data_IF_135397226786
#
_entry.id   IF_135397226786
#
_cell.length_a   1.000
_cell.length_b   1.000
_cell.length_c   1.000
_cell.angle_alpha   90.00
_cell.angle_beta   90.00
_cell.angle_gamma   90.00
#
_symmetry.space_group_name_H-M   'P 1'
#
loop_
_entity.id
_entity.type
_entity.pdbx_description
1 polymer ?
#
# COMPACT_ATOMS: atom_id res chain seq x y z
N UNK A 1 -8.66 -18.22 37.64
CA UNK A 1 -7.57 -18.65 36.25
C UNK A 1 -8.73 -19.26 35.39
N UNK A 2 -9.85 -19.55 35.35
CA UNK A 2 -10.76 -20.70 34.25
C UNK A 2 -11.51 -20.29 33.14
N UNK A 3 -11.44 -18.77 33.54
CA UNK A 3 -12.32 -18.46 32.09
C UNK A 3 -11.52 -18.26 31.20
N UNK A 4 -10.30 -17.78 30.85
CA UNK A 4 -9.70 -17.52 29.68
C UNK A 4 -9.20 -19.23 28.97
N UNK A 5 -8.73 -20.19 29.65
CA UNK A 5 -8.22 -21.33 29.35
C UNK A 5 -9.80 -22.05 28.66
N UNK A 6 -11.22 -21.82 29.35
CA UNK A 6 -12.43 -21.98 28.31
C UNK A 6 -12.42 -21.30 27.54
N UNK A 7 -12.50 -20.01 27.16
CA UNK A 7 -12.76 -19.69 26.03
C UNK A 7 -11.87 -19.54 24.72
N UNK A 8 -10.42 -20.22 25.77
CA UNK A 8 -9.38 -20.68 24.16
C UNK A 8 -9.75 -22.12 23.78
N UNK A 9 -9.89 -22.89 24.61
CA UNK A 9 -10.90 -24.10 23.86
C UNK A 9 -11.87 -23.78 23.25
N UNK A 10 -13.48 -23.35 23.33
CA UNK A 10 -13.99 -22.71 22.32
C UNK A 10 -13.95 -22.32 21.26
N UNK A 11 -12.58 -21.07 21.25
CA UNK A 11 -12.33 -20.49 19.88
C UNK A 11 -11.64 -21.57 19.23
N UNK A 12 -10.95 -23.00 19.61
CA UNK A 12 -10.32 -23.63 18.76
C UNK A 12 -11.52 -24.89 18.01
N UNK A 13 -12.80 -25.13 18.58
CA UNK A 13 -13.74 -26.35 18.54
C UNK A 13 -14.34 -25.07 17.59
N UNK A 14 -14.33 -23.92 17.57
CA UNK A 14 -14.84 -23.20 16.28
C UNK A 14 -14.51 -22.75 15.07
N UNK A 15 -13.15 -22.63 15.42
CA UNK A 15 -12.13 -22.89 14.20
C UNK A 15 -11.86 -23.96 13.52
N UNK A 16 -12.03 -25.13 14.44
CA UNK A 16 -11.64 -26.73 13.61
C UNK A 16 -13.04 -26.75 13.00
N UNK A 17 -14.41 -26.23 13.35
CA UNK A 17 -15.56 -26.68 13.03
C UNK A 17 -15.71 -26.07 11.38
N UNK A 18 -15.30 -24.63 11.47
CA UNK A 18 -15.09 -23.66 10.23
C UNK A 18 -14.05 -24.23 8.69
N UNK A 19 -12.50 -24.51 9.73
CA UNK A 19 -11.90 -25.43 8.67
C UNK A 19 -12.76 -26.82 8.39
N UNK A 20 -13.37 -27.67 8.64
CA UNK A 20 -13.67 -28.69 8.61
C UNK A 20 -14.98 -28.38 7.17
N UNK A 21 -15.70 -27.33 7.55
CA UNK A 21 -16.80 -26.75 6.76
C UNK A 21 -16.37 -26.52 5.56
N UNK A 22 -15.15 -25.78 5.37
CA UNK A 22 -14.19 -24.97 4.45
C UNK A 22 -13.83 -26.87 3.18
N UNK A 23 -13.39 -27.65 4.07
CA UNK A 23 -12.39 -28.94 3.38
C UNK A 23 -13.75 -29.88 2.61
N UNK A 24 -15.09 -29.81 3.32
CA UNK A 24 -15.79 -30.22 2.72
C UNK A 24 -16.98 -29.97 1.76
N UNK A 25 -16.76 -28.57 1.88
CA UNK A 25 -17.44 -27.92 0.66
C UNK A 25 -16.34 -27.70 -0.61
N UNK A 26 -15.09 -27.60 -0.79
CA UNK A 26 -13.92 -27.97 -1.52
C UNK A 26 -13.90 -29.19 -2.37
N UNK A 27 -14.41 -30.37 -0.95
CA UNK A 27 -14.44 -31.92 -1.83
C UNK A 27 -15.49 -31.76 -2.85
N UNK A 28 -17.16 -31.21 -2.00
CA UNK A 28 -18.23 -31.81 -3.08
C UNK A 28 -17.98 -30.48 -4.35
N UNK A 29 -17.29 -29.33 -4.54
CA UNK A 29 -16.95 -28.59 -5.50
C UNK A 29 -15.99 -29.84 -6.37
N UNK A 30 -15.17 -30.84 -6.16
CA UNK A 30 -14.26 -31.58 -6.92
C UNK A 30 -14.97 -32.52 -7.44
N UNK A 31 -16.15 -33.42 -6.60
CA UNK A 31 -17.11 -34.23 -6.61
C UNK A 31 -17.75 -33.77 -8.03
N UNK A 32 -18.19 -32.84 -8.43
CA UNK A 32 -19.18 -32.09 -9.10
C UNK A 32 -18.10 -31.70 -10.47
N UNK A 33 -17.24 -31.44 -10.60
CA UNK A 33 -16.52 -31.13 -11.77
C UNK A 33 -16.14 -32.54 -12.68
N UNK A 34 -15.91 -33.68 -11.93
CA UNK A 34 -15.18 -35.23 -12.42
C UNK A 34 -15.91 -35.55 -13.66
N UNK A 35 -17.38 -35.68 -13.60
CA UNK A 35 -18.14 -36.37 -14.84
C UNK A 35 -19.25 -35.40 -16.16
N UNK A 36 -18.29 -34.91 -16.50
CA UNK A 36 -18.89 -34.93 -18.61
C UNK A 36 -17.77 -35.55 -19.48
N UNK A 37 -18.09 -36.57 -20.31
CA UNK A 37 -17.03 -36.58 -21.57
C UNK A 37 -18.32 -36.80 -22.50
N UNK A 38 -18.14 -35.82 -23.60
CA UNK A 38 -19.20 -36.36 -24.76
C UNK A 38 -17.78 -35.66 -25.89
N UNK A 39 -17.95 -37.15 -26.77
CA UNK A 39 -17.28 -37.11 -27.88
C UNK A 39 -17.97 -36.37 -29.22
N UNK A 40 -17.28 -35.40 -30.03
CA UNK A 40 -17.88 -35.53 -31.40
C UNK A 40 -16.93 -34.76 -32.07
N UNK A 41 -16.49 -35.25 -33.29
CA UNK A 41 -15.80 -34.56 -34.57
C UNK A 41 -15.36 -32.97 -34.97
N UNK A 42 -14.41 -33.10 -35.63
CA UNK A 42 -14.04 -32.16 -36.69
C UNK A 42 -13.86 -30.52 -36.35
N UNK A 43 -12.79 -30.07 -36.77
CA UNK A 43 -11.86 -29.55 -37.47
C UNK A 43 -10.64 -28.80 -37.31
N UNK A 44 -9.74 -28.84 -38.19
CA UNK A 44 -8.23 -28.40 -38.22
C UNK A 44 -7.48 -27.41 -37.81
N UNK A 45 -8.89 -26.60 -37.53
CA UNK A 45 -8.61 -24.64 -37.32
C UNK A 45 -8.43 -24.47 -35.96
N UNK A 46 -9.33 -25.52 -34.86
CA UNK A 46 -9.65 -24.87 -33.37
C UNK A 46 -8.65 -25.21 -32.75
N UNK A 47 -7.39 -25.81 -32.84
CA UNK A 47 -6.18 -26.26 -31.94
C UNK A 47 -5.24 -25.66 -31.52
N UNK A 48 -5.19 -24.41 -32.09
CA UNK A 48 -4.70 -22.92 -31.49
C UNK A 48 -5.06 -22.31 -30.72
N UNK A 49 -6.31 -22.16 -30.55
CA UNK A 49 -7.16 -21.88 -29.40
C UNK A 49 -7.54 -22.87 -28.64
N UNK A 50 -7.60 -23.95 -28.62
CA UNK A 50 -8.12 -25.32 -27.90
C UNK A 50 -6.50 -25.27 -27.07
N UNK A 51 -5.26 -25.60 -27.69
CA UNK A 51 -3.72 -25.67 -27.23
C UNK A 51 -3.39 -24.13 -26.43
N UNK A 52 -4.00 -23.01 -26.52
CA UNK A 52 -4.15 -21.95 -26.01
C UNK A 52 -4.70 -21.92 -24.41
N UNK A 53 -5.96 -22.52 -24.60
CA UNK A 53 -6.88 -22.30 -23.72
C UNK A 53 -6.57 -23.68 -22.87
N UNK A 54 -5.99 -24.54 -23.32
CA UNK A 54 -5.14 -26.18 -22.49
C UNK A 54 -3.81 -25.07 -21.92
N UNK A 55 -3.27 -24.91 -23.03
CA UNK A 55 -1.91 -24.38 -22.01
C UNK A 55 -2.47 -23.27 -21.27
N UNK A 56 -3.51 -22.10 -20.58
CA UNK A 56 -3.94 -21.39 -20.63
C UNK A 56 -4.38 -22.35 -18.75
N UNK A 57 -5.21 -23.11 -18.74
CA UNK A 57 -5.34 -24.00 -18.11
C UNK A 57 -4.51 -24.76 -17.24
N UNK A 58 -3.25 -25.34 -17.81
CA UNK A 58 -2.03 -26.27 -17.15
C UNK A 58 -1.15 -24.84 -16.71
N UNK A 59 -1.06 -23.89 -17.54
CA UNK A 59 -0.83 -22.59 -16.63
C UNK A 59 -1.06 -21.62 -15.61
N UNK A 60 -2.33 -21.91 -15.06
CA UNK A 60 -3.69 -21.76 -14.25
C UNK A 60 -3.04 -22.46 -13.09
N UNK A 61 -3.28 -23.79 -13.22
CA UNK A 61 -3.20 -24.82 -12.42
C UNK A 61 -1.83 -24.85 -12.06
N UNK A 62 -0.93 -24.91 -12.58
CA UNK A 62 0.66 -25.30 -12.42
C UNK A 62 0.80 -23.38 -11.65
N UNK A 63 0.59 -22.54 -11.90
CA UNK A 63 0.80 -21.30 -10.82
C UNK A 63 -0.18 -20.57 -9.66
N UNK A 64 -1.57 -21.25 -9.83
CA UNK A 64 -1.92 -21.61 -8.44
C UNK A 64 -0.96 -23.11 -7.67
N UNK A 65 -0.39 -23.60 -7.74
CA UNK A 65 0.18 -24.45 -7.28
C UNK A 65 1.53 -23.61 -6.77
N UNK A 66 1.86 -23.06 -7.51
CA UNK A 66 3.21 -22.04 -6.99
C UNK A 66 3.08 -20.99 -5.81
N UNK A 67 2.63 -20.14 -5.82
CA UNK A 67 2.02 -18.96 -5.09
C UNK A 67 1.40 -19.64 -4.02
N UNK A 68 0.18 -21.14 -4.16
CA UNK A 68 -0.35 -21.61 -2.65
C UNK A 68 0.93 -22.59 -1.68
N UNK A 69 2.03 -22.63 -2.66
CA UNK A 69 3.29 -23.67 -2.09
C UNK A 69 4.25 -22.52 -1.58
N UNK A 70 4.38 -21.44 -2.03
CA UNK A 70 5.11 -20.27 -1.53
C UNK A 70 3.68 -19.84 -0.29
N UNK A 71 2.38 -19.37 -0.35
CA UNK A 71 2.00 -19.49 1.10
C UNK A 71 2.19 -20.19 2.00
N UNK A 72 1.66 -21.65 1.78
CA UNK A 72 1.77 -22.66 2.58
C UNK A 72 3.30 -22.80 3.47
N UNK A 73 4.27 -22.28 2.81
CA UNK A 73 5.44 -22.37 3.73
C UNK A 73 6.01 -20.60 4.03
N UNK A 74 4.96 -20.20 4.39
CA UNK A 74 4.88 -19.18 5.46
C UNK A 74 5.54 -18.71 6.80
N UNK A 75 5.03 -19.71 7.30
CA UNK A 75 5.21 -19.82 8.82
C UNK A 75 6.85 -20.90 8.90
N UNK A 76 7.06 -21.20 8.12
CA UNK A 76 8.70 -21.70 7.92
C UNK A 76 9.45 -20.70 7.57
N UNK A 77 9.30 -20.40 6.46
CA UNK A 77 9.74 -18.83 5.89
C UNK A 77 10.49 -18.54 7.44
N UNK A 78 8.97 -17.48 7.93
CA UNK A 78 9.03 -17.05 9.08
C UNK A 78 9.98 -17.11 10.47
N UNK A 79 9.87 -18.45 10.85
CA UNK A 79 10.96 -18.44 11.65
C UNK A 79 12.01 -18.59 11.03
N UNK A 80 12.71 -18.35 10.36
CA UNK A 80 13.77 -18.76 10.31
C UNK A 80 14.38 -17.11 9.88
N UNK A 81 13.73 -16.44 10.06
CA UNK A 81 14.06 -15.28 9.66
C UNK A 81 14.39 -14.33 10.70
N UNK A 82 15.46 -13.26 11.10
CA UNK A 82 15.89 -12.89 12.44
C UNK A 82 15.55 -11.38 11.77
N UNK A 83 15.29 -10.22 12.31
CA UNK A 83 15.68 -8.70 12.20
C UNK A 83 14.75 -7.88 11.17
N UNK A 84 15.50 -7.39 10.66
CA UNK A 84 14.52 -6.75 9.49
C UNK A 84 14.26 -7.83 8.07
N UNK A 85 14.83 -8.80 8.25
CA UNK A 85 14.28 -10.10 7.45
C UNK A 85 13.18 -10.77 7.84
N UNK A 86 12.43 -10.53 8.78
CA UNK A 86 11.55 -11.11 9.63
C UNK A 86 10.65 -10.21 9.36
N UNK A 87 10.92 -8.85 9.67
CA UNK A 87 9.68 -8.05 9.40
C UNK A 87 9.25 -7.82 7.69
N UNK A 88 10.46 -7.88 6.91
CA UNK A 88 10.02 -8.55 5.16
C UNK A 88 9.19 -9.34 5.46
N UNK A 89 9.92 -10.30 5.40
CA UNK A 89 8.82 -11.61 5.78
C UNK A 89 7.10 -11.82 6.01
N UNK A 90 7.07 -10.62 7.03
CA UNK A 90 5.68 -10.70 7.79
C UNK A 90 4.78 -9.10 6.43
N UNK A 91 5.63 -8.16 6.25
CA UNK A 91 4.99 -7.09 5.83
C UNK A 91 4.59 -7.83 4.05
N UNK A 92 5.57 -8.50 3.83
CA UNK A 92 5.14 -9.17 2.42
C UNK A 92 3.92 -10.32 2.39
N UNK A 93 3.56 -10.96 3.74
CA UNK A 93 2.69 -11.90 3.61
C UNK A 93 1.37 -10.94 3.80
N UNK A 94 1.27 -9.77 4.44
CA UNK A 94 0.21 -8.89 4.82
C UNK A 94 -0.03 -8.20 3.16
N UNK A 95 0.87 -7.89 2.21
CA UNK A 95 0.85 -7.42 1.07
C UNK A 95 0.03 -8.42 0.20
N UNK A 96 0.13 -9.56 0.46
CA UNK A 96 0.00 -10.72 -0.42
C UNK A 96 -1.94 -10.70 0.06
N UNK A 97 -2.13 -11.35 1.33
CA UNK A 97 -3.44 -11.16 1.74
C UNK A 97 -4.81 -10.04 1.25
N UNK A 98 -4.05 -8.61 1.31
CA UNK A 98 -4.98 -7.83 0.80
C UNK A 98 -4.50 -7.84 -0.76
N UNK A 99 -3.63 -8.14 -1.37
CA UNK A 99 -4.39 -8.35 -2.93
C UNK A 99 -5.09 -9.83 -2.71
N UNK A 100 -5.06 -11.00 -2.70
CA UNK A 100 -6.08 -11.83 -2.75
C UNK A 100 -7.41 -11.58 -2.11
N UNK A 101 -7.52 -10.83 -1.25
CA UNK A 101 -9.11 -10.13 -0.93
C UNK A 101 -9.20 -8.99 -1.70
N UNK A 102 -8.58 -8.30 -2.51
CA UNK A 102 -8.62 -7.48 -3.64
C UNK A 102 -9.81 -8.63 -4.76
N UNK A 103 -8.52 -9.89 -5.22
CA UNK A 103 -8.88 -10.65 -6.33
C UNK A 103 -10.43 -11.19 -5.93
N UNK A 104 -10.55 -11.68 -4.74
CA UNK A 104 -11.84 -12.33 -4.24
C UNK A 104 -12.73 -11.45 -4.16
N UNK A 105 -13.05 -10.05 -3.83
CA UNK A 105 -13.95 -8.56 -4.45
C UNK A 105 -13.93 -8.98 -5.68
N UNK A 106 -13.29 -8.23 -6.34
CA UNK A 106 -13.04 -8.77 -7.96
C UNK A 106 -13.94 -9.74 -8.06
N UNK A 107 -14.19 -10.84 -8.09
CA UNK A 107 -14.82 -12.37 -8.44
C UNK A 107 -16.38 -11.82 -7.82
N UNK A 108 -16.22 -11.48 -6.77
CA UNK A 108 -17.84 -11.42 -6.23
C UNK A 108 -18.31 -10.48 -6.84
N UNK A 109 -17.92 -8.88 -7.40
CA UNK A 109 -18.90 -7.82 -8.02
C UNK A 109 -18.18 -7.97 -8.73
N UNK A 110 -18.05 -9.00 -9.93
CA UNK A 110 -18.04 -8.99 -11.25
C UNK A 110 -18.49 -8.25 -11.99
N UNK A 111 -19.95 -8.51 -11.61
CA UNK A 111 -21.29 -7.53 -12.48
C UNK A 111 -21.61 -6.03 -11.94
N UNK A 112 -20.95 -5.96 -10.76
CA UNK A 112 -21.09 -4.64 -10.02
C UNK A 112 -19.76 -4.05 -9.94
N UNK A 113 -19.34 -3.20 -11.31
CA UNK A 113 -18.29 -2.48 -11.57
C UNK A 113 -18.19 -0.71 -9.94
N UNK A 114 -19.27 -0.71 -10.20
CA UNK A 114 -19.35 0.66 -9.18
C UNK A 114 -18.85 0.32 -7.49
N UNK A 115 -19.73 -0.42 -7.19
CA UNK A 115 -19.21 -1.16 -6.02
C UNK A 115 -18.21 -2.01 -5.68
N UNK A 116 -17.76 -2.25 -6.58
CA UNK A 116 -16.10 -2.86 -6.75
C UNK A 116 -15.32 -1.52 -6.55
N UNK A 117 -15.57 -0.43 -7.65
CA UNK A 117 -14.59 0.82 -7.36
C UNK A 117 -14.94 1.58 -5.80
N UNK A 118 -15.82 1.24 -5.24
CA UNK A 118 -16.72 2.20 -3.97
C UNK A 118 -15.63 1.78 -2.98
N UNK A 119 -15.53 -0.29 -3.14
CA UNK A 119 -15.47 -0.64 -1.78
C UNK A 119 -13.23 -0.61 -1.60
N UNK A 120 -12.59 -0.45 -2.94
CA UNK A 120 -11.28 -0.41 -3.17
C UNK A 120 -11.06 0.60 -2.55
N UNK A 121 -11.48 1.70 -2.95
CA UNK A 121 -11.44 3.59 -2.69
C UNK A 121 -11.40 3.56 -1.09
N UNK A 122 -12.64 2.67 -0.28
CA UNK A 122 -12.83 2.51 1.22
C UNK A 122 -11.58 2.13 1.60
N UNK A 123 -10.68 0.87 0.95
CA UNK A 123 -9.71 0.41 1.12
C UNK A 123 -8.17 0.85 1.64
N UNK A 124 -7.98 1.82 0.27
CA UNK A 124 -6.94 2.60 -0.02
C UNK A 124 -7.00 3.79 -0.26
N UNK A 125 -8.24 4.37 -0.70
CA UNK A 125 -8.19 5.84 -1.00
C UNK A 125 -7.63 6.36 0.23
N UNK A 126 -8.40 5.99 1.50
CA UNK A 126 -8.21 6.67 3.10
C UNK A 126 -6.82 6.34 3.60
N UNK A 127 -6.08 5.37 2.70
CA UNK A 127 -4.82 5.38 3.26
C UNK A 127 -3.98 5.94 2.49
N UNK A 128 -4.18 5.89 1.40
CA UNK A 128 -3.15 7.42 -0.05
C UNK A 128 -3.48 8.49 0.49
N UNK A 129 -4.84 8.96 1.19
CA UNK A 129 -5.34 10.21 1.47
C UNK A 129 -4.62 10.97 2.67
N UNK A 130 -3.97 9.83 3.72
CA UNK A 130 -3.28 9.90 4.96
C UNK A 130 -2.05 10.21 4.58
N UNK A 131 -1.63 9.23 3.91
CA UNK A 131 -0.16 9.59 3.35
C UNK A 131 0.16 10.91 2.45
N UNK A 132 -1.04 11.35 2.41
CA UNK A 132 -0.41 12.65 1.42
C UNK A 132 -0.61 13.84 2.89
N UNK A 133 -1.68 13.82 3.46
CA UNK A 133 -1.92 14.92 4.17
C UNK A 133 -0.81 14.88 5.10
N UNK A 134 0.09 13.58 5.66
CA UNK A 134 1.38 13.97 6.39
C UNK A 134 2.15 14.84 6.04
N UNK A 135 3.00 14.64 4.79
CA UNK A 135 3.97 15.36 4.54
C UNK A 135 3.31 17.24 3.90
N UNK A 136 2.12 17.07 3.84
CA UNK A 136 1.20 18.43 3.85
C UNK A 136 1.70 19.03 5.10
N UNK A 137 1.43 18.68 6.38
CA UNK A 137 1.92 19.52 7.18
C UNK A 137 3.53 20.09 7.31
N UNK A 138 4.22 19.53 6.83
CA UNK A 138 5.72 19.89 7.06
C UNK A 138 5.65 21.33 6.10
N UNK A 139 4.89 21.82 4.88
CA UNK A 139 4.85 22.38 4.28
C UNK A 139 4.57 24.30 4.64
N UNK A 140 3.44 23.60 6.04
CA UNK A 140 2.87 24.72 6.52
C UNK A 140 3.99 25.82 7.33
N UNK A 141 4.89 25.48 7.20
CA UNK A 141 6.07 26.44 7.65
C UNK A 141 6.42 27.66 6.37
N UNK A 142 6.95 27.06 5.27
CA UNK A 142 7.90 27.59 4.36
C UNK A 142 6.37 28.43 3.70
N UNK A 143 5.10 27.68 4.01
CA UNK A 143 4.22 28.55 3.28
C UNK A 143 3.71 29.71 3.96
N UNK A 144 3.14 29.88 5.03
CA UNK A 144 3.03 30.94 6.18
C UNK A 144 4.04 31.69 6.58
N UNK A 145 5.26 31.80 6.47
CA UNK A 145 6.56 32.22 7.34
C UNK A 145 7.66 32.46 5.98
N UNK A 146 6.89 31.97 4.31
CA UNK A 146 8.21 32.34 3.18
C UNK A 146 8.32 34.12 3.04
N UNK A 147 9.41 34.03 2.66
CA UNK A 147 10.04 35.73 2.38
C UNK A 147 8.67 36.46 2.09
N UNK A 148 8.29 35.65 0.93
CA UNK A 148 7.03 36.78 0.80
C UNK A 148 5.80 37.21 1.63
N UNK A 149 5.32 36.51 2.32
CA UNK A 149 4.26 36.34 3.25
C UNK A 149 4.11 37.67 3.90
N UNK A 150 2.84 38.12 3.92
CA UNK A 150 2.79 39.31 4.42
C UNK A 150 2.82 39.48 5.98
N UNK A 151 2.20 38.35 6.19
CA UNK A 151 2.54 38.07 7.84
C UNK A 151 4.12 38.17 8.39
N UNK A 152 5.25 37.46 7.82
CA UNK A 152 6.38 37.89 8.23
C UNK A 152 6.82 39.52 7.87
N UNK A 153 5.98 40.47 7.15
CA UNK A 153 6.92 41.80 7.06
C UNK A 153 6.28 42.62 8.14
N UNK A 154 5.38 41.96 9.42
CA UNK A 154 5.01 42.58 10.91
C UNK A 154 5.68 41.68 11.57
N UNK A 155 6.28 40.61 11.13
CA UNK A 155 6.88 39.81 12.52
C UNK A 155 8.26 40.25 12.50
N UNK A 156 7.75 40.30 14.30
CA UNK A 156 9.67 40.51 14.63
C UNK A 156 10.16 39.03 15.81
N UNK A 157 11.07 38.77 15.71
CA UNK A 157 12.18 37.82 17.14
C UNK A 157 12.24 38.49 18.05
N UNK A 158 11.94 38.02 19.47
CA UNK A 158 12.63 38.38 20.47
C UNK A 158 13.89 39.56 20.53
N UNK A 159 15.00 38.62 19.64
CA UNK A 159 16.09 39.54 19.39
C UNK A 159 15.94 40.82 18.61
N UNK A 160 14.54 41.40 18.50
CA UNK A 160 14.39 42.22 17.23
C UNK A 160 15.38 43.72 18.12
N UNK A 161 16.38 44.28 17.12
CA UNK A 161 17.03 45.46 17.78
C UNK A 161 16.42 46.99 16.93
N UNK A 162 15.66 47.48 16.11
CA UNK A 162 15.38 47.93 15.58
C UNK A 162 16.08 48.18 13.86
N UNK A 163 16.68 47.33 13.62
CA UNK A 163 17.54 46.85 12.21
C UNK A 163 16.72 46.32 11.20
N UNK A 164 15.79 45.55 11.51
CA UNK A 164 14.58 44.77 10.55
C UNK A 164 13.62 45.43 9.95
N UNK A 165 13.47 46.96 10.53
CA UNK A 165 12.17 47.75 10.31
C UNK A 165 12.79 48.54 9.75
N UNK A 166 12.22 49.77 8.69
CA UNK A 166 12.68 50.55 8.26
C UNK A 166 12.81 51.85 9.07
N UNK A 167 12.32 51.40 10.57
CA UNK A 167 12.42 52.60 11.26
C UNK A 167 13.34 52.14 12.42
N UNK A 168 14.49 52.23 12.54
CA UNK A 168 15.31 51.79 13.85
C UNK A 168 15.06 52.65 15.47
N UNK A 169 14.12 53.37 14.74
CA UNK A 169 13.52 53.93 16.68
C UNK A 169 12.51 52.21 17.48
N UNK A 170 12.12 51.89 16.81
CA UNK A 170 10.99 50.74 17.02
C UNK A 170 11.88 49.43 17.91
N UNK A 171 12.19 49.92 19.47
CA UNK A 171 13.01 48.57 20.26
C UNK A 171 12.09 48.39 21.25
N UNK A 172 11.38 49.07 22.05
CA UNK A 172 10.62 48.42 22.94
C UNK A 172 8.68 47.75 22.57
N UNK A 173 8.81 47.11 23.47
CA UNK A 173 7.37 45.99 23.25
C UNK A 173 6.31 46.99 22.77
N UNK A 174 5.89 48.29 23.73
CA UNK A 174 4.75 48.98 23.51
C UNK A 174 5.52 49.37 22.12
N UNK A 175 6.41 49.93 21.64
CA UNK A 175 6.69 50.55 20.60
C UNK A 175 5.91 49.64 19.53
N UNK A 176 6.55 48.42 19.20
CA UNK A 176 5.94 47.52 18.49
C UNK A 176 4.59 47.35 18.45
N UNK A 177 3.85 47.29 19.63
CA UNK A 177 2.63 46.86 19.18
C UNK A 177 1.81 48.58 18.52
N UNK A 178 2.29 49.66 19.02
CA UNK A 178 1.96 50.85 18.57
C UNK A 178 1.65 51.05 17.24
N UNK A 179 3.19 50.26 16.46
CA UNK A 179 3.02 50.87 14.72
C UNK A 179 2.03 49.11 14.45
N UNK A 180 1.49 48.38 14.90
CA UNK A 180 0.93 47.05 14.57
C UNK A 180 1.99 45.83 14.20
N UNK A 181 3.32 46.02 14.88
CA UNK A 181 3.62 44.59 14.84
C UNK A 181 4.22 43.39 16.03
N UNK A 182 4.48 42.67 15.74
CA UNK A 182 3.86 41.27 16.33
C UNK A 182 5.42 40.66 16.67
N UNK A 183 5.54 41.09 17.99
CA UNK A 183 7.11 40.38 18.86
C UNK A 183 6.64 39.16 18.86
N UNK A 184 8.01 37.98 18.89
CA UNK A 184 7.54 36.69 19.34
C UNK A 184 8.33 36.50 20.57
N UNK A 185 7.84 35.60 21.23
CA UNK A 185 9.03 34.54 22.02
C UNK A 185 10.13 34.24 21.63
N UNK A 186 10.35 33.80 20.10
CA UNK A 186 11.42 32.99 19.70
C UNK A 186 12.26 34.32 18.99
N UNK A 187 13.70 33.55 19.32
CA UNK A 187 14.90 34.40 18.78
C UNK A 187 14.97 33.91 17.40
N UNK A 188 15.70 34.76 16.43
CA UNK A 188 15.67 34.73 15.11
C UNK A 188 16.83 33.59 14.98
N UNK A 189 17.83 32.75 16.01
CA UNK A 189 18.67 31.62 15.68
C UNK A 189 17.39 30.26 15.74
N UNK A 190 16.71 30.74 16.95
CA UNK A 190 15.67 29.36 17.14
C UNK A 190 15.21 29.32 15.86
N UNK A 191 14.74 30.11 15.48
CA UNK A 191 13.63 30.50 14.29
C UNK A 191 14.47 29.03 13.00
N UNK A 192 15.66 29.53 13.10
CA UNK A 192 16.51 29.01 11.54
C UNK A 192 16.57 27.65 12.03
N UNK A 193 17.15 27.25 13.36
CA UNK A 193 16.85 25.69 13.56
C UNK A 193 15.47 25.02 13.37
N UNK A 194 14.37 26.11 13.81
CA UNK A 194 12.90 25.18 13.36
C UNK A 194 13.07 24.83 12.10
N UNK A 195 13.32 25.78 11.11
CA UNK A 195 13.02 26.04 9.50
C UNK A 195 13.60 25.08 9.05
N UNK A 196 15.15 24.63 9.45
CA UNK A 196 16.05 23.64 9.42
C UNK A 196 15.46 21.74 9.42
N UNK A 197 15.36 21.81 10.81
CA UNK A 197 14.27 21.15 11.21
C UNK A 197 13.47 20.39 10.46
N UNK A 198 12.10 21.45 10.75
CA UNK A 198 10.90 20.91 9.69
C UNK A 198 11.61 20.31 8.20
N UNK A 199 12.37 21.11 7.80
CA UNK A 199 12.65 21.01 6.27
C UNK A 199 13.22 19.50 6.35
N UNK A 200 14.21 18.87 7.29
CA UNK A 200 14.65 18.04 7.03
C UNK A 200 13.60 16.54 7.43
N UNK A 201 12.87 16.88 8.39
CA UNK A 201 11.60 16.01 8.62
C UNK A 201 10.81 15.77 7.30
N UNK A 202 10.41 16.88 6.99
CA UNK A 202 9.35 16.95 5.74
C UNK A 202 9.96 16.28 4.70
N UNK A 203 11.29 16.08 4.27
CA UNK A 203 11.75 15.50 3.50
C UNK A 203 12.26 13.96 3.72
N UNK A 204 12.49 13.85 5.13
CA UNK A 204 12.25 12.43 5.52
C UNK A 204 11.24 11.68 5.74
N UNK A 205 10.15 12.14 5.81
CA UNK A 205 8.88 11.56 5.76
C UNK A 205 8.15 11.10 4.15
N UNK A 206 8.65 12.23 3.51
CA UNK A 206 8.58 12.08 1.85
C UNK A 206 9.41 10.95 1.32
N UNK A 207 10.81 10.49 1.81
CA UNK A 207 11.50 9.73 1.29
C UNK A 207 10.58 7.83 2.10
N UNK A 208 10.46 7.90 3.72
CA UNK A 208 9.91 7.21 4.16
C UNK A 208 8.66 6.28 3.29
N UNK A 209 7.81 7.57 2.44
CA UNK A 209 6.56 7.04 2.07
C UNK A 209 6.86 6.51 0.50
N UNK A 210 7.93 7.18 -0.35
CA UNK A 210 7.98 6.78 -1.51
C UNK A 210 8.61 5.12 -1.14
N UNK A 211 9.52 4.73 -0.08
CA UNK A 211 9.92 3.23 -0.12
C UNK A 211 8.69 2.69 0.07
N UNK A 212 7.70 3.38 0.96
CA UNK A 212 6.51 2.53 1.29
C UNK A 212 5.87 1.89 0.14
N UNK A 213 5.58 3.07 -0.53
CA UNK A 213 5.32 3.16 -2.24
C UNK A 213 5.99 1.88 -2.90
N UNK A 214 7.09 2.26 -3.49
CA UNK A 214 8.09 1.53 -3.93
C UNK A 214 7.99 -0.23 -3.56
N UNK A 215 7.72 -0.28 -2.50
CA UNK A 215 7.92 -1.40 -1.52
C UNK A 215 6.48 -2.70 -2.16
N UNK A 216 5.85 -1.57 -1.86
CA UNK A 216 4.42 -2.37 -2.12
C UNK A 216 4.00 -2.72 -4.00
N UNK A 217 4.64 -2.06 -4.44
CA UNK A 217 4.93 -1.95 -6.11
C UNK A 217 5.46 -3.55 -6.33
N UNK A 218 6.75 -3.66 -5.87
CA UNK A 218 7.94 -4.78 -6.01
C UNK A 218 6.83 -5.87 -5.33
N UNK A 219 6.58 -6.05 -4.22
CA UNK A 219 5.76 -6.77 -3.81
C UNK A 219 4.48 -6.97 -4.76
N UNK A 220 3.90 -6.30 -5.25
CA UNK A 220 2.87 -6.50 -6.05
C UNK A 220 3.49 -7.38 -7.17
N UNK A 221 4.54 -7.09 -8.06
CA UNK A 221 5.24 -7.79 -8.89
C UNK A 221 5.42 -9.30 -8.74
N UNK A 222 5.86 -9.43 -7.06
CA UNK A 222 6.43 -10.58 -7.01
C UNK A 222 5.54 -11.67 -6.72
N UNK A 223 4.27 -11.05 -6.34
CA UNK A 223 3.01 -12.08 -5.84
C UNK A 223 2.51 -12.22 -7.73
N UNK A 224 1.98 -11.34 -8.47
CA UNK A 224 1.62 -11.87 -9.73
C UNK A 224 2.44 -12.56 -10.44
N UNK A 225 4.26 -12.45 -10.15
CA UNK A 225 4.69 -13.54 -11.13
C UNK A 225 4.89 -14.72 -10.35
N UNK A 226 4.53 -14.94 -9.10
CA UNK A 226 4.63 -16.18 -8.31
C UNK A 226 3.13 -16.91 -8.91
N UNK A 227 2.28 -15.80 -8.66
CA UNK A 227 0.58 -16.25 -9.34
C UNK A 227 0.80 -17.27 -11.28
N UNK A 228 1.84 -16.31 -11.97
CA UNK A 228 1.85 -17.02 -13.44
C UNK A 228 3.05 -18.11 -13.33
N UNK A 229 3.52 -18.48 -12.40
CA UNK A 229 3.95 -19.70 -12.50
C UNK A 229 5.75 -19.53 -12.45
N UNK A 230 6.29 -18.29 -12.43
CA UNK A 230 7.23 -17.32 -13.08
C UNK A 230 8.36 -17.63 -12.26
N UNK A 231 9.81 -18.35 -12.10
CA UNK A 231 10.88 -18.11 -11.96
C UNK A 231 11.29 -16.50 -11.50
N UNK A 232 12.72 -16.66 -11.21
CA UNK A 232 13.62 -14.85 -10.87
C UNK A 232 13.38 -14.33 -12.43
N UNK A 233 12.71 -13.33 -12.77
CA UNK A 233 13.02 -12.65 -14.09
C UNK A 233 14.23 -11.61 -13.35
N UNK A 234 14.77 -11.48 -14.44
CA UNK A 234 16.06 -10.26 -14.33
C UNK A 234 15.70 -9.85 -15.82
N UNK A 235 16.00 -8.06 -15.78
CA UNK A 235 17.02 -7.15 -16.77
C UNK A 235 15.20 -6.62 -17.79
N UNK A 236 15.62 -6.73 -19.33
CA UNK A 236 14.62 -6.28 -19.65
C UNK A 236 13.12 -7.37 -19.57
N UNK A 237 13.13 -8.33 -19.50
CA UNK A 237 11.97 -9.16 -19.08
C UNK A 237 11.66 -8.57 -17.84
N UNK A 238 11.95 -7.65 -17.13
CA UNK A 238 11.00 -7.81 -16.02
C UNK A 238 10.51 -6.49 -15.83
N UNK A 239 11.23 -5.37 -16.70
CA UNK A 239 10.29 -3.86 -17.10
C UNK A 239 9.12 -4.63 -17.69
N UNK A 240 9.41 -5.68 -19.20
CA UNK A 240 8.54 -5.87 -19.99
C UNK A 240 7.24 -6.78 -19.07
N UNK A 241 7.46 -7.45 -17.81
CA UNK A 241 6.20 -7.95 -16.82
C UNK A 241 5.54 -7.05 -15.90
N UNK A 242 6.07 -6.16 -15.33
CA UNK A 242 5.65 -4.62 -14.88
C UNK A 242 5.09 -4.35 -15.75
N UNK A 243 5.43 -3.88 -17.13
CA UNK A 243 4.72 -3.27 -18.21
C UNK A 243 2.96 -4.16 -18.38
N UNK A 244 3.31 -5.40 -18.85
CA UNK A 244 1.94 -6.48 -18.38
C UNK A 244 1.17 -6.35 -17.10
N UNK A 245 1.98 -6.56 -15.68
CA UNK A 245 1.30 -6.18 -14.64
C UNK A 245 0.38 -5.12 -14.53
N UNK A 246 1.03 -3.80 -14.68
CA UNK A 246 0.61 -2.56 -14.55
C UNK A 246 -0.48 -1.89 -15.58
N UNK A 247 0.13 -2.00 -17.25
CA UNK A 247 -0.46 -2.00 -18.46
C UNK A 247 -1.09 -2.80 -18.50
N UNK A 248 -1.52 -4.49 -18.37
CA UNK A 248 -2.76 -5.48 -18.37
C UNK A 248 -3.36 -4.65 -16.99
N UNK A 249 -3.44 -3.77 -16.32
CA UNK A 249 -4.85 -3.14 -15.57
C UNK A 249 -5.85 -2.94 -15.88
N UNK A 250 -5.50 -3.28 -17.62
CA UNK A 250 -7.28 -3.96 -17.71
C UNK A 250 -8.38 -4.15 -16.87
N UNK A 251 -8.39 -4.69 -15.57
CA UNK A 251 -9.24 -4.81 -14.50
C UNK A 251 -9.77 -3.48 -14.03
N UNK A 252 -8.83 -2.12 -14.63
CA UNK A 252 -9.38 -0.59 -14.61
C UNK A 252 -10.30 -0.72 -15.82
N UNK A 253 -9.44 -1.34 -17.10
CA UNK A 253 -10.11 -0.64 -18.34
C UNK A 253 -11.00 -1.48 -19.26
N UNK A 254 -11.08 -2.51 -18.81
CA UNK A 254 -12.11 -3.52 -19.52
C UNK A 254 -13.40 -3.51 -18.24
N UNK A 255 -13.15 -2.78 -16.96
CA UNK A 255 -14.11 -2.10 -15.98
C UNK A 255 -14.61 -0.83 -16.41
N UNK A 256 -14.36 0.11 -17.41
CA UNK A 256 -15.10 1.00 -18.22
C UNK A 256 -15.24 0.54 -19.40
#
# INVERSE_FOLDING_TARGET
>A
MDNQYNHRQMLNIIFNRLLAKQELKKDLYKTKLGRKNSNYGMNKYMNNAEEDLSAYLQTKTISSNELERYKKRYNHRYSKKKGLAKLDCYMENIVFNKIEYIYKLAENLKNNKKLFKKNIYNMYGYVLLRLTLIPALGLIIPVFFGEYSPIVKKWCFSTCDGTIHTDSSIKSEEEHAAKGFYKTSISESSWKIIEVMNMVIFLSIIFVALIIIFYTLIKVVKYERLKAGKGKIKGKEYYRFCKEVFGITNILNTVI
#
